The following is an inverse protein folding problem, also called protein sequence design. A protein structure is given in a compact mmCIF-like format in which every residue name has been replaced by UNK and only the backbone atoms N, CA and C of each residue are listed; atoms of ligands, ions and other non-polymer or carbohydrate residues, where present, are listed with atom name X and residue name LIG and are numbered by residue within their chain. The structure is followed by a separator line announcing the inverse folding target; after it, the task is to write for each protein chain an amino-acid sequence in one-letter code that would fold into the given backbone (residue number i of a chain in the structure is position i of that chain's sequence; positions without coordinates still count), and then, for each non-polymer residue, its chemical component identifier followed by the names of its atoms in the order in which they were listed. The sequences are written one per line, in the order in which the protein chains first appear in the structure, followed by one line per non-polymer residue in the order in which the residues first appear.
data_IF_026818258675
#
_entry.id   IF_026818258675
#
_cell.length_a   1.000
_cell.length_b   1.000
_cell.length_c   1.000
_cell.angle_alpha   90.00
_cell.angle_beta   90.00
_cell.angle_gamma   90.00
#
_symmetry.space_group_name_H-M   'P 1'
#
loop_
_entity.id
_entity.type
_entity.pdbx_description
1 polymer ?
#
# COMPACT_ATOMS: atom_id res chain seq x y z
N UNK A 1 -1.71 7.12 -25.76
CA UNK A 1 -0.99 7.11 -24.06
C UNK A 1 -0.67 5.25 -23.91
N UNK A 2 -1.75 4.56 -24.64
CA UNK A 2 -1.50 3.02 -23.99
C UNK A 2 -0.39 2.28 -24.79
N UNK A 3 -0.62 2.72 -26.41
CA UNK A 3 0.23 1.72 -27.16
C UNK A 3 1.43 2.35 -26.94
N UNK A 4 1.80 3.84 -26.58
CA UNK A 4 3.34 4.39 -26.68
C UNK A 4 4.00 3.19 -25.37
N UNK A 5 3.12 2.64 -24.21
CA UNK A 5 3.48 1.83 -23.16
C UNK A 5 4.32 0.86 -23.70
N UNK A 6 2.98 0.11 -24.89
CA UNK A 6 3.48 -1.09 -25.57
C UNK A 6 4.93 -0.90 -26.09
N UNK A 7 4.50 -0.25 -26.69
CA UNK A 7 6.02 -0.16 -27.64
C UNK A 7 7.28 0.33 -26.90
N UNK A 8 7.59 1.18 -26.07
CA UNK A 8 8.32 1.38 -25.23
C UNK A 8 8.88 0.22 -24.40
N UNK A 9 7.56 -0.48 -24.15
CA UNK A 9 8.38 -2.33 -23.02
C UNK A 9 8.74 -2.83 -24.36
N UNK A 10 7.76 -3.20 -25.44
CA UNK A 10 8.91 -4.10 -26.41
C UNK A 10 10.43 -3.53 -27.10
N UNK A 11 10.50 -1.73 -27.13
CA UNK A 11 11.61 -1.29 -27.01
C UNK A 11 12.95 -1.78 -26.21
N UNK A 12 12.41 -1.69 -25.16
CA UNK A 12 13.33 -1.66 -24.37
C UNK A 12 13.22 -2.83 -23.36
N UNK A 13 12.47 -4.12 -24.29
CA UNK A 13 12.50 -5.35 -23.85
C UNK A 13 11.86 -5.63 -22.37
N UNK A 14 11.52 -4.46 -21.42
CA UNK A 14 10.82 -4.11 -20.10
C UNK A 14 9.76 -5.97 -20.14
N UNK A 15 10.01 -6.86 -18.88
CA UNK A 15 9.32 -7.68 -18.81
C UNK A 15 8.26 -7.28 -18.20
N UNK A 16 7.32 -6.25 -18.71
CA UNK A 16 5.83 -5.74 -18.24
C UNK A 16 4.97 -7.29 -18.82
N UNK A 17 4.45 -7.18 -18.11
CA UNK A 17 2.77 -8.21 -18.21
C UNK A 17 1.94 -7.24 -18.50
N UNK A 18 1.31 -6.54 -18.23
CA UNK A 18 0.26 -5.44 -18.31
C UNK A 18 0.47 -4.24 -18.09
N UNK A 19 -0.36 -3.35 -18.64
CA UNK A 19 -0.63 -2.10 -18.43
C UNK A 19 -2.13 -1.07 -18.29
N UNK A 20 -2.57 -0.37 -17.08
CA UNK A 20 -3.97 0.09 -17.53
C UNK A 20 -3.82 1.22 -17.25
N UNK A 21 -4.48 2.58 -18.26
CA UNK A 21 -4.81 3.64 -18.15
C UNK A 21 -6.10 3.80 -17.62
N UNK A 22 -5.95 4.73 -16.63
CA UNK A 22 -7.76 5.48 -16.73
C UNK A 22 -7.61 7.02 -17.22
N UNK A 23 -8.28 7.58 -17.63
CA UNK A 23 -7.98 8.52 -18.62
C UNK A 23 -9.34 9.61 -18.72
N UNK A 24 -9.70 10.45 -17.35
CA UNK A 24 -11.02 10.99 -17.37
C UNK A 24 -12.39 10.08 -17.16
N UNK A 25 -11.74 8.91 -16.57
CA UNK A 25 -12.92 7.76 -16.48
C UNK A 25 -13.29 6.70 -17.56
N UNK A 26 -12.40 6.77 -18.10
CA UNK A 26 -12.17 5.77 -19.72
C UNK A 26 -11.17 4.54 -19.02
N UNK A 27 -11.16 3.40 -19.43
CA UNK A 27 -10.42 2.77 -18.33
C UNK A 27 -9.85 1.68 -19.94
N UNK A 28 -8.61 1.71 -20.06
CA UNK A 28 -7.99 0.94 -21.28
C UNK A 28 -6.49 0.44 -20.64
N UNK A 29 -7.08 -1.51 -21.01
CA UNK A 29 -5.97 -2.47 -20.08
C UNK A 29 -5.52 -3.20 -22.03
N UNK A 30 -4.19 -3.32 -21.39
CA UNK A 30 -3.37 -4.00 -22.79
C UNK A 30 -2.55 -5.17 -21.72
N UNK A 31 -2.47 -6.22 -22.39
CA UNK A 31 -1.51 -7.21 -22.25
C UNK A 31 -0.48 -7.08 -23.05
N UNK A 32 0.91 -6.72 -22.46
CA UNK A 32 2.54 -6.35 -23.19
C UNK A 32 3.02 -8.07 -23.46
N UNK A 33 2.78 -9.21 -22.15
CA UNK A 33 3.70 -10.12 -22.34
C UNK A 33 2.87 -11.10 -21.81
N UNK A 34 2.54 -12.70 -22.51
CA UNK A 34 1.63 -13.35 -22.27
C UNK A 34 2.12 -13.66 -20.63
N UNK A 35 1.07 -13.25 -19.66
CA UNK A 35 1.52 -13.98 -18.21
C UNK A 35 0.15 -14.34 -17.31
N UNK A 36 0.12 -14.56 -16.26
CA UNK A 36 -0.80 -14.77 -15.65
C UNK A 36 -0.99 -13.23 -14.78
N UNK A 37 -2.44 -12.75 -14.90
CA UNK A 37 -3.16 -11.49 -14.91
C UNK A 37 -3.34 -11.13 -13.06
N UNK A 38 -2.86 -12.01 -12.31
CA UNK A 38 -2.73 -11.99 -11.18
C UNK A 38 -1.72 -12.14 -10.84
N UNK A 39 -1.04 -11.11 -9.76
CA UNK A 39 0.55 -11.36 -9.90
C UNK A 39 0.70 -10.22 -8.29
N UNK A 40 1.16 -10.79 -7.90
CA UNK A 40 1.87 -10.45 -6.55
C UNK A 40 2.56 -8.69 -6.61
N UNK A 41 1.75 -7.50 -6.15
CA UNK A 41 2.00 -6.43 -6.53
C UNK A 41 3.05 -6.24 -5.36
N UNK A 42 3.46 -6.99 -4.47
CA UNK A 42 4.54 -6.21 -3.38
C UNK A 42 3.95 -5.10 -2.19
N UNK A 43 4.70 -4.49 -2.24
CA UNK A 43 4.64 -3.31 -1.32
C UNK A 43 3.64 -2.69 -1.41
N UNK A 44 2.86 -2.64 -3.03
CA UNK A 44 1.66 -1.99 -2.92
C UNK A 44 0.09 -2.36 -2.31
N UNK A 45 0.82 -3.45 -1.86
CA UNK A 45 -0.21 -4.22 -0.50
C UNK A 45 -0.69 -3.22 0.75
N UNK A 46 0.52 -2.49 1.14
CA UNK A 46 0.28 -1.67 1.84
C UNK A 46 -0.72 -0.28 1.68
N UNK A 47 -0.75 -0.06 0.70
CA UNK A 47 -1.79 0.67 0.33
C UNK A 47 -3.27 -0.02 0.77
N UNK A 48 -3.84 -0.65 0.18
CA UNK A 48 -4.53 -1.61 0.71
C UNK A 48 -4.80 -1.93 2.25
N UNK A 49 -3.90 -2.28 2.79
CA UNK A 49 -3.89 -2.16 4.34
C UNK A 49 -4.52 -0.44 5.17
N UNK A 50 -4.10 0.60 4.50
CA UNK A 50 -4.01 1.38 5.00
C UNK A 50 -5.54 2.33 4.44
N UNK A 51 -5.80 1.57 3.30
CA UNK A 51 -7.02 1.74 3.06
C UNK A 51 -8.03 0.89 4.01
N UNK A 52 -8.07 -0.38 4.55
CA UNK A 52 -8.80 -0.77 5.42
C UNK A 52 -8.78 -0.06 6.76
N UNK A 53 -7.63 0.44 7.39
CA UNK A 53 -7.85 1.65 8.33
C UNK A 53 -8.50 2.23 8.29
N UNK A 54 -8.00 3.05 7.33
CA UNK A 54 -9.08 3.92 6.93
C UNK A 54 -10.40 4.19 7.08
N UNK A 55 -11.07 3.01 6.33
CA UNK A 55 -12.41 2.38 6.67
C UNK A 55 -13.20 2.51 8.03
N UNK A 56 -12.14 2.20 8.90
CA UNK A 56 -12.23 2.12 10.03
C UNK A 56 -12.37 2.82 11.00
N UNK A 57 -11.62 3.67 10.41
CA UNK A 57 -11.69 5.64 11.00
C UNK A 57 -12.52 6.44 10.60
N UNK A 58 -12.70 6.14 9.39
CA UNK A 58 -14.46 6.38 8.68
C UNK A 58 -15.96 5.68 9.78
N UNK A 59 -15.71 5.02 10.12
CA UNK A 59 -16.62 4.32 11.01
C UNK A 59 -16.27 5.13 12.67
N UNK A 60 -15.43 5.39 12.89
CA UNK A 60 -15.06 6.13 14.13
C UNK A 60 -14.43 5.16 15.16
N UNK A 61 -14.48 3.36 14.59
CA UNK A 61 -13.93 2.29 15.46
C UNK A 61 -12.17 2.45 15.80
N UNK A 62 -11.93 3.12 15.34
CA UNK A 62 -10.22 3.43 15.03
C UNK A 62 -9.96 4.94 15.04
N UNK A 63 -8.99 5.44 15.52
CA UNK A 63 -8.37 6.91 14.79
C UNK A 63 -6.71 6.50 14.90
N UNK A 64 -6.24 7.32 14.09
CA UNK A 64 -5.05 7.50 13.82
C UNK A 64 -3.85 7.91 14.78
N UNK A 65 -4.92 8.23 16.36
CA UNK A 65 -4.11 9.06 16.98
C UNK A 65 -4.10 7.94 18.10
N UNK A 66 -5.02 6.52 17.76
CA UNK A 66 -4.82 5.49 18.90
C UNK A 66 -3.30 5.20 18.99
N UNK A 67 -3.13 4.86 20.71
CA UNK A 67 -1.77 3.94 20.85
C UNK A 67 -2.18 2.65 20.11
N UNK A 68 -0.87 2.39 19.67
CA UNK A 68 -0.87 0.96 19.58
C UNK A 68 -1.13 -0.25 20.54
N UNK A 69 -1.00 0.16 21.92
CA UNK A 69 -1.04 -0.41 23.25
C UNK A 69 -2.13 -0.34 23.74
N UNK A 70 -2.92 0.41 23.22
CA UNK A 70 -4.59 0.30 23.88
C UNK A 70 -5.14 -0.60 22.65
N UNK A 71 -4.92 -0.53 21.50
CA UNK A 71 -5.80 -1.87 20.65
C UNK A 71 -4.97 -3.53 20.76
N UNK A 72 -3.67 -3.75 21.78
CA UNK A 72 -2.87 -4.87 21.26
C UNK A 72 -2.74 -5.56 22.93
N UNK A 73 -2.66 -4.27 24.26
CA UNK A 73 -2.55 -4.84 25.04
C UNK A 73 -3.61 -6.03 25.42
N UNK A 74 -5.27 -5.52 25.34
CA UNK A 74 -5.69 -7.22 25.53
C UNK A 74 -6.07 -8.47 24.78
N UNK A 75 -4.40 -8.65 23.96
CA UNK A 75 -4.37 -9.42 23.05
C UNK A 75 -3.15 -10.58 24.37
N UNK A 76 -2.34 -9.20 25.20
CA UNK A 76 -0.83 -9.39 25.29
C UNK A 76 -0.74 -8.26 26.52
N UNK A 77 -1.37 -8.84 27.82
CA UNK A 77 -1.31 -8.39 28.84
C UNK A 77 -0.07 -7.73 29.39
N UNK A 78 1.36 -8.56 28.99
CA UNK A 78 2.32 -8.11 29.17
C UNK A 78 3.30 -7.20 28.19
N UNK A 79 2.32 -6.36 27.28
CA UNK A 79 2.62 -5.90 26.00
C UNK A 79 3.56 -4.52 26.65
N UNK A 80 5.14 -4.38 26.19
CA UNK A 80 5.67 -3.56 26.52
C UNK A 80 5.75 -2.28 26.29
N UNK A 81 5.66 -0.94 27.40
CA UNK A 81 4.73 0.27 27.67
C UNK A 81 5.49 1.02 26.29
N UNK A 82 6.43 0.88 26.05
CA UNK A 82 6.56 1.41 24.69
C UNK A 82 5.75 1.91 23.65
N UNK A 83 4.79 0.92 23.15
CA UNK A 83 3.94 1.05 22.56
C UNK A 83 2.62 2.01 22.46
N UNK A 84 2.95 2.24 23.93
CA UNK A 84 1.91 4.00 24.41
C UNK A 84 1.90 4.89 23.58
N UNK A 85 3.41 5.08 23.32
CA UNK A 85 3.73 6.53 22.11
C UNK A 85 3.67 6.22 20.95
N UNK A 86 3.70 4.79 20.67
CA UNK A 86 3.55 4.47 19.17
C UNK A 86 2.09 4.55 18.66
N UNK A 87 1.32 5.46 17.70
CA UNK A 87 0.17 5.20 17.25
C UNK A 87 -0.07 4.89 15.91
N UNK A 88 -1.41 4.53 15.68
CA UNK A 88 -1.58 4.41 14.15
C UNK A 88 -1.25 4.99 13.10
N UNK A 89 -0.84 6.05 13.48
CA UNK A 89 0.08 7.59 12.33
C UNK A 89 1.17 6.92 12.35
N UNK A 90 1.84 6.65 13.32
CA UNK A 90 3.17 6.00 13.44
C UNK A 90 3.69 4.52 12.32
N UNK A 91 2.85 4.05 13.08
CA UNK A 91 2.50 2.87 12.16
C UNK A 91 2.24 3.03 10.44
N UNK A 92 1.51 3.92 9.85
CA UNK A 92 0.89 4.42 8.70
C UNK A 92 1.92 4.85 7.91
N UNK A 93 2.81 5.62 8.58
CA UNK A 93 3.72 6.66 8.62
C UNK A 93 5.42 5.96 8.39
N UNK A 94 5.44 4.88 8.70
CA UNK A 94 6.69 4.16 9.12
C UNK A 94 7.75 4.87 9.87
N UNK A 95 7.31 5.03 11.16
CA UNK A 95 7.89 5.88 12.60
C UNK A 95 7.36 5.23 13.39
N UNK A 96 7.26 4.25 12.95
CA UNK A 96 7.03 3.05 14.90
C UNK A 96 7.85 3.41 15.80
N UNK A 97 9.81 4.00 15.46
CA UNK A 97 10.74 3.76 16.33
C UNK A 97 11.75 2.33 16.56
N UNK A 98 11.13 1.51 15.30
CA UNK A 98 11.91 -0.05 15.46
C UNK A 98 12.95 0.50 13.98
N UNK A 99 14.09 0.11 14.58
CA UNK A 99 15.34 0.85 13.67
C UNK A 99 15.76 -0.06 12.65
N UNK A 100 15.23 -1.19 13.00
CA UNK A 100 15.39 -2.22 11.68
C UNK A 100 13.70 -3.15 11.09
N UNK A 101 13.61 -2.92 9.95
CA UNK A 101 12.81 -3.45 9.03
C UNK A 101 13.21 -5.29 9.45
N UNK A 102 12.09 -6.18 9.38
CA UNK A 102 12.10 -7.62 9.51
C UNK A 102 10.79 -7.70 8.92
N UNK A 103 10.04 -8.75 8.86
CA UNK A 103 8.64 -9.61 8.14
C UNK A 103 8.92 -9.48 6.89
N UNK A 104 10.03 -9.50 6.27
CA UNK A 104 9.88 -8.89 4.48
C UNK A 104 10.20 -10.36 4.15
N UNK A 105 8.98 -11.54 3.81
CA UNK A 105 8.78 -12.87 3.83
C UNK A 105 9.11 -12.92 2.11
N UNK A 106 9.46 -11.57 0.98
CA UNK A 106 10.11 -11.91 -0.02
C UNK A 106 11.28 -11.61 0.07
N UNK A 107 12.04 -11.63 0.66
CA UNK A 107 13.59 -11.74 0.89
C UNK A 107 14.34 -12.30 2.17
N UNK A 108 13.14 -12.75 3.39
CA UNK A 108 13.32 -13.32 4.54
C UNK A 108 13.41 -14.65 4.94
N UNK A 109 14.09 -15.57 5.54
CA UNK A 109 13.50 -16.92 6.32
C UNK A 109 12.49 -16.60 6.89
N UNK A 110 10.81 -16.84 6.94
CA UNK A 110 9.98 -16.84 7.53
C UNK A 110 10.21 -17.35 8.80
N UNK A 111 10.62 -18.41 8.93
CA UNK A 111 11.37 -19.74 10.29
C UNK A 111 11.76 -18.83 10.88
N UNK A 112 12.28 -17.50 10.59
CA UNK A 112 13.08 -16.69 11.63
C UNK A 112 12.10 -16.04 12.43
N UNK A 113 11.41 -15.92 12.35
CA UNK A 113 9.93 -15.21 13.12
C UNK A 113 9.24 -15.65 14.06
N UNK A 114 9.78 -16.79 13.89
CA UNK A 114 8.72 -17.97 15.33
C UNK A 114 7.17 -18.56 14.79
N UNK A 115 6.65 -18.95 15.86
CA UNK A 115 5.33 -19.29 15.37
C UNK A 115 4.19 -18.25 15.35
N UNK A 116 4.51 -17.19 16.79
CA UNK A 116 3.86 -16.18 16.61
C UNK A 116 4.43 -14.54 16.36
N UNK A 117 4.15 -14.22 15.51
CA UNK A 117 4.82 -12.94 14.67
C UNK A 117 4.45 -11.92 14.84
N UNK A 118 3.48 -11.93 15.98
CA UNK A 118 2.86 -10.49 16.45
C UNK A 118 3.42 -10.42 17.87
N UNK A 119 3.51 -11.46 18.81
CA UNK A 119 4.77 -11.34 19.90
C UNK A 119 6.67 -10.93 19.14
N UNK A 120 6.31 -11.77 18.15
CA UNK A 120 8.29 -11.48 18.02
C UNK A 120 8.09 -9.51 17.58
N UNK A 121 6.35 -9.51 17.10
CA UNK A 121 6.89 -7.77 16.60
C UNK A 121 6.79 -7.08 17.88
N UNK A 122 5.93 -7.26 18.97
CA UNK A 122 5.53 -6.88 19.46
C UNK A 122 6.44 -6.67 21.08
N UNK A 123 7.08 -7.83 21.55
CA UNK A 123 8.60 -8.22 22.33
C UNK A 123 9.87 -8.35 21.87
N UNK A 124 9.94 -9.18 21.15
CA UNK A 124 11.75 -9.20 20.26
C UNK A 124 11.83 -7.60 19.88
N UNK A 125 10.96 -6.91 18.67
CA UNK A 125 11.45 -5.84 18.10
C UNK A 125 10.57 -4.94 18.46
N UNK A 126 10.35 -4.48 20.03
CA UNK A 126 10.20 -3.52 20.07
C UNK A 126 10.46 -2.09 19.89
N UNK A 127 9.98 -0.79 19.90
CA UNK A 127 10.64 0.15 19.69
C UNK A 127 11.66 0.63 20.43
N UNK A 128 12.53 0.87 19.59
CA UNK A 128 14.19 1.29 20.37
C UNK A 128 14.24 2.70 20.38
N UNK A 129 13.95 3.58 19.36
CA UNK A 129 14.01 5.13 19.62
C UNK A 129 12.42 5.92 19.50
N UNK A 130 12.32 6.56 19.90
CA UNK A 130 11.29 7.82 19.98
C UNK A 130 9.76 7.36 19.10
N UNK A 131 8.81 6.91 18.64
CA UNK A 131 8.12 6.76 17.96
C UNK A 131 7.83 8.33 16.91
N UNK A 132 7.35 8.57 15.57
CA UNK A 132 7.38 9.47 14.89
C UNK A 132 9.31 10.32 14.60
N UNK A 133 10.15 10.02 14.73
CA UNK A 133 11.64 10.71 14.72
C UNK A 133 12.22 9.79 14.08
N UNK A 134 12.02 8.69 14.13
CA UNK A 134 12.99 7.87 12.41
C UNK A 134 11.68 7.12 11.35
N UNK A 135 12.07 7.77 10.59
CA UNK A 135 11.56 7.01 9.08
C UNK A 135 12.16 5.68 9.04
N UNK A 136 11.53 4.49 9.21
CA UNK A 136 12.10 3.19 8.65
C UNK A 136 10.86 2.46 8.00
N UNK A 137 11.43 2.55 6.38
CA UNK A 137 10.51 1.76 5.65
C UNK A 137 10.62 0.10 5.85
N UNK A 138 9.67 -0.36 6.42
CA UNK A 138 9.60 -2.15 6.53
C UNK A 138 8.49 -2.59 6.56
N UNK A 139 7.91 -3.82 6.25
CA UNK A 139 7.00 -4.95 6.25
C UNK A 139 6.02 -4.96 7.63
N UNK A 140 7.15 -5.02 8.43
CA UNK A 140 6.91 -5.23 9.34
C UNK A 140 5.93 -4.39 10.51
N UNK A 141 5.90 -2.87 9.93
CA UNK A 141 5.15 -2.19 10.32
C UNK A 141 3.38 -2.20 9.32
N UNK A 142 3.47 -2.86 8.23
CA UNK A 142 1.97 -2.95 7.48
C UNK A 142 1.36 -4.24 7.72
N UNK A 143 2.45 -5.17 8.61
CA UNK A 143 1.84 -6.17 9.76
C UNK A 143 1.14 -6.00 10.23
N UNK A 144 1.69 -5.16 11.12
CA UNK A 144 1.23 -4.35 12.69
C UNK A 144 -0.09 -3.62 12.26
N UNK A 145 -0.16 -3.12 11.05
CA UNK A 145 -1.32 -2.40 10.77
C UNK A 145 -2.36 -3.67 10.31
N UNK A 146 -2.18 -4.73 9.71
CA UNK A 146 -3.18 -5.95 9.73
C UNK A 146 -3.65 -6.07 10.98
N UNK A 147 -2.56 -6.43 11.76
CA UNK A 147 -2.84 -7.05 13.22
C UNK A 147 -3.94 -5.62 13.95
N UNK A 148 -3.53 -4.73 14.04
CA UNK A 148 -4.25 -3.43 14.68
C UNK A 148 -5.38 -3.13 14.20
N UNK A 149 -5.77 -3.60 13.11
CA UNK A 149 -7.48 -4.17 11.79
C UNK A 149 -8.33 -4.58 12.76
N UNK A 150 -7.38 -6.20 12.68
CA UNK A 150 -8.05 -7.38 13.17
C UNK A 150 -8.51 -7.10 14.87
N UNK A 151 -7.86 -6.75 15.57
CA UNK A 151 -8.09 -6.54 16.83
C UNK A 151 -8.88 -5.18 17.29
N UNK A 152 -9.03 -3.99 16.39
CA UNK A 152 -10.25 -3.61 16.39
C UNK A 152 -11.18 -3.30 15.90
N UNK A 153 -11.69 -4.58 15.02
CA UNK A 153 -12.61 -4.50 13.96
C UNK A 153 -13.40 -5.70 14.17
N UNK A 154 -12.44 -7.00 15.16
CA UNK A 154 -13.03 -8.42 15.40
C UNK A 154 -13.14 -9.02 13.94
N UNK A 155 -12.81 -8.93 12.78
CA UNK A 155 -12.49 -9.25 12.04
C UNK A 155 -11.28 -9.29 11.20
N UNK A 156 -10.98 -10.57 10.06
CA UNK A 156 -9.73 -10.62 9.09
C UNK A 156 -10.15 -9.74 8.16
N UNK A 157 -8.84 -8.73 7.49
CA UNK A 157 -8.38 -7.99 6.91
C UNK A 157 -8.97 -8.17 5.46
N UNK A 158 -8.78 -9.50 4.85
CA UNK A 158 -9.19 -9.91 4.12
C UNK A 158 -10.65 -9.64 3.37
N UNK A 159 -11.08 -10.34 4.11
CA UNK A 159 -12.80 -10.83 4.64
C UNK A 159 -13.34 -9.60 4.59
N UNK A 160 -12.75 -8.75 5.14
CA UNK A 160 -13.61 -7.08 5.42
C UNK A 160 -13.48 -6.59 4.24
N UNK A 161 -12.18 -6.42 3.76
CA UNK A 161 -12.07 -5.86 2.34
C UNK A 161 -12.71 -6.40 0.83
N UNK A 162 -12.78 -8.11 1.37
CA UNK A 162 -13.63 -8.79 0.05
C UNK A 162 -14.81 -8.18 0.24
N UNK A 163 -15.44 -7.87 1.56
CA UNK A 163 -17.07 -7.58 1.23
C UNK A 163 -17.31 -6.08 1.18
N UNK A 164 -16.64 -5.12 1.65
CA UNK A 164 -16.57 -3.51 1.77
C UNK A 164 -15.64 -3.07 0.13
N UNK A 165 -14.62 -4.01 -0.50
CA UNK A 165 -14.06 -3.11 -1.45
C UNK A 165 -14.26 -3.59 -2.77
N UNK A 166 -13.33 -4.91 -2.78
CA UNK A 166 -13.07 -6.03 -3.22
C UNK A 166 -14.53 -6.53 -4.74
N UNK A 167 -15.17 -6.65 -3.46
CA UNK A 167 -16.64 -7.29 -4.60
C UNK A 167 -17.26 -6.43 -4.89
N UNK A 168 -17.52 -5.41 -4.29
CA UNK A 168 -18.55 -3.90 -4.92
C UNK A 168 -17.86 -2.79 -6.07
N UNK A 169 -16.47 -3.31 -5.91
CA UNK A 169 -15.75 -2.88 -7.24
C UNK A 169 -15.15 -3.57 -8.44
N UNK A 170 -15.71 -4.40 -8.29
CA UNK A 170 -15.61 -5.90 -9.05
C UNK A 170 -14.44 -6.45 -9.63
N UNK A 171 -13.70 -6.05 -8.37
CA UNK A 171 -12.05 -7.03 -8.24
C UNK A 171 -12.18 -8.63 -8.90
N UNK A 172 -11.47 -9.04 -9.67
CA UNK A 172 -11.10 -10.40 -10.06
C UNK A 172 -10.01 -11.03 -9.40
N UNK A 173 -10.31 -12.17 -9.13
CA UNK A 173 -8.88 -13.15 -8.61
C UNK A 173 -7.98 -12.57 -7.48
N UNK A 174 -8.19 -11.87 -6.47
CA UNK A 174 -7.72 -11.47 -5.59
C UNK A 174 -7.48 -12.81 -4.48
N UNK A 175 -5.79 -12.23 -3.91
CA UNK A 175 -5.33 -13.62 -2.93
C UNK A 175 -4.18 -12.79 -1.84
N UNK A 176 -4.26 -12.88 -0.75
CA UNK A 176 -3.38 -12.22 0.24
C UNK A 176 -2.70 -13.48 0.74
N UNK A 177 -0.98 -13.52 0.63
CA UNK A 177 -0.38 -14.24 1.49
C UNK A 177 -0.25 -13.80 3.21
N UNK A 178 -0.57 -14.56 4.24
CA UNK A 178 -1.41 -15.15 5.12
C UNK A 178 0.39 -15.39 6.20
N UNK A 179 -0.08 -14.57 7.59
CA UNK A 179 1.03 -15.21 8.91
C UNK A 179 0.74 -16.71 9.50
N UNK A 180 1.69 -17.10 10.26
CA UNK A 180 0.89 -18.81 11.13
C UNK A 180 -0.56 -18.20 11.15
N UNK A 181 -1.14 -17.20 11.78
CA UNK A 181 -2.28 -17.33 12.31
C UNK A 181 -4.04 -16.52 11.73
N UNK A 182 -3.25 -16.90 10.39
CA UNK A 182 -4.16 -16.92 8.77
C UNK A 182 -4.59 -15.48 8.86
N UNK A 183 -3.44 -14.09 9.71
CA UNK A 183 -3.95 -12.51 9.45
C UNK A 183 -2.90 -12.57 7.72
N UNK A 184 -3.76 -11.58 7.06
CA UNK A 184 -2.99 -10.55 5.78
C UNK A 184 -1.93 -10.32 6.43
N UNK A 185 -0.47 -10.28 5.84
CA UNK A 185 0.51 -9.78 5.78
C UNK A 185 0.73 -8.14 5.81
N UNK A 186 -0.25 -7.64 5.36
CA UNK A 186 -0.31 -5.98 5.03
C UNK A 186 0.62 -5.49 4.35
N UNK A 187 1.87 -5.82 4.29
CA UNK A 187 3.25 -4.92 3.32
C UNK A 187 3.05 -5.61 2.37
N UNK A 188 3.06 -7.01 2.23
CA UNK A 188 2.96 -7.11 0.97
C UNK A 188 2.32 -8.57 0.35
N UNK A 189 2.51 -9.43 -0.45
CA UNK A 189 1.64 -10.44 -0.71
C UNK A 189 0.29 -10.62 -1.46
N UNK A 190 -0.34 -9.16 -1.40
CA UNK A 190 -1.78 -9.48 -2.25
C UNK A 190 -1.31 -9.68 -3.33
N UNK A 191 -1.87 -10.51 -4.06
CA UNK A 191 -2.55 -10.45 -5.31
C UNK A 191 -3.38 -10.15 -6.16
N UNK A 192 -3.35 -9.28 -7.44
CA UNK A 192 -4.06 -8.78 -7.66
C UNK A 192 -4.13 -8.59 -9.12
N UNK A 193 -5.04 -8.20 -9.87
CA UNK A 193 -4.85 -7.58 -11.57
C UNK A 193 -4.36 -6.20 -11.85
N UNK A 194 -4.18 -5.99 -12.66
CA UNK A 194 -3.54 -4.75 -13.10
C UNK A 194 -4.53 -3.49 -13.34
N UNK A 195 -5.93 -3.67 -13.51
CA UNK A 195 -6.98 -2.88 -13.77
C UNK A 195 -7.47 -2.90 -12.26
N UNK A 196 -7.74 -3.95 -11.61
CA UNK A 196 -7.53 -3.85 -10.06
C UNK A 196 -6.60 -2.52 -9.45
N UNK A 197 -5.85 -3.07 -9.80
CA UNK A 197 -4.56 -1.92 -8.94
C UNK A 197 -4.80 -0.34 -9.28
N UNK A 198 -5.47 -0.13 -10.95
CA UNK A 198 -5.84 1.41 -11.18
C UNK A 198 -6.88 1.97 -10.54
N UNK A 199 -7.74 0.79 -9.77
CA UNK A 199 -9.13 1.55 -9.05
C UNK A 199 -8.84 1.90 -8.03
N UNK A 200 -7.61 1.54 -7.18
CA UNK A 200 -6.97 2.06 -6.05
C UNK A 200 -6.84 3.81 -6.17
N UNK A 201 -6.54 3.82 -7.09
CA UNK A 201 -5.37 5.07 -7.76
C UNK A 201 -6.59 6.18 -8.01
N UNK A 202 -7.51 5.54 -8.90
CA UNK A 202 -8.49 6.12 -9.31
C UNK A 202 -9.60 6.94 -8.16
N UNK A 203 -9.93 5.90 -7.08
CA UNK A 203 -10.81 5.53 -5.68
C UNK A 203 -9.90 7.17 -4.63
N UNK A 204 -8.50 7.21 -4.59
CA UNK A 204 -8.12 8.36 -3.74
C UNK A 204 -8.02 9.37 -5.00
N UNK A 205 -7.88 9.54 -5.82
CA UNK A 205 -7.64 10.43 -6.53
C UNK A 205 -9.36 11.18 -6.92
N UNK A 206 -10.67 10.28 -6.48
CA UNK A 206 -11.56 10.84 -6.90
C UNK A 206 -12.38 11.07 -5.01
N UNK A 207 -10.70 11.15 -4.01
CA UNK A 207 -11.85 11.53 -3.15
C UNK A 207 -12.46 10.76 -2.52
N UNK A 208 -12.15 9.47 -2.71
CA UNK A 208 -12.94 8.08 -1.35
C UNK A 208 -14.19 7.73 -2.47
N UNK A 209 -14.83 8.22 -3.30
CA UNK A 209 -15.67 7.59 -4.27
C UNK A 209 -15.13 7.19 -5.62
N UNK A 210 -15.40 6.03 -5.63
CA UNK A 210 -15.77 4.79 -7.05
C UNK A 210 -17.17 4.43 -7.36
N UNK A 211 -17.30 4.72 -8.75
CA UNK A 211 -18.67 4.46 -9.67
C UNK A 211 -20.05 4.99 -8.79
N UNK A 212 -19.37 6.12 -8.29
CA UNK A 212 -20.81 6.96 -7.48
C UNK A 212 -20.72 6.70 -6.21
N UNK A 213 -20.48 5.35 -5.71
CA UNK A 213 -20.19 4.99 -4.48
C UNK A 213 -19.24 4.94 -3.16
N UNK A 214 -19.39 5.81 -2.27
CA UNK A 214 -18.05 6.32 -0.91
C UNK A 214 -17.63 4.87 -0.77
N UNK A 215 -16.27 5.19 -0.76
CA UNK A 215 -15.77 3.55 0.18
C UNK A 215 -14.79 4.60 1.36
N UNK A 216 -14.09 5.70 0.76
CA UNK A 216 -13.40 6.39 2.00
C UNK A 216 -14.42 7.94 2.56
N UNK A 217 -13.98 8.40 3.16
CA UNK A 217 -14.17 9.83 3.24
C UNK A 217 -13.15 10.48 2.21
N UNK A 218 -13.44 11.84 1.90
CA UNK A 218 -12.59 12.84 0.87
C UNK A 218 -11.38 13.28 2.15
N UNK A 219 -11.33 13.29 3.34
CA UNK A 219 -10.83 13.91 4.26
C UNK A 219 -9.80 12.75 4.80
N UNK A 220 -9.85 11.05 4.64
CA UNK A 220 -8.99 9.96 4.51
C UNK A 220 -7.98 10.11 3.49
N UNK A 221 -8.24 10.38 2.61
CA UNK A 221 -8.05 10.57 0.88
C UNK A 221 -7.05 11.32 0.96
N UNK A 222 -7.33 12.94 1.50
CA UNK A 222 -6.13 13.92 1.40
C UNK A 222 -5.30 13.69 2.42
N UNK A 223 -5.68 13.16 3.22
CA UNK A 223 -4.83 12.82 4.75
C UNK A 223 -3.66 11.54 4.43
N UNK A 224 -3.99 10.41 3.91
CA UNK A 224 -3.43 9.59 3.09
C UNK A 224 -2.56 10.06 2.20
N UNK A 225 -2.63 11.04 0.93
CA UNK A 225 -1.98 11.06 -0.14
C UNK A 225 -0.70 12.28 0.46
N UNK A 226 -1.17 13.07 1.01
CA UNK A 226 0.17 14.42 1.74
C UNK A 226 0.75 13.49 2.31
N UNK A 227 1.90 14.47 2.30
CA UNK A 227 3.06 14.02 2.69
C UNK A 227 3.37 14.39 4.16
N UNK A 228 3.50 13.76 4.88
CA UNK A 228 3.44 13.35 6.38
C UNK A 228 4.61 13.36 7.18
N UNK A 229 5.87 12.69 6.08
CA UNK A 229 7.33 11.87 6.88
C UNK A 229 7.89 12.62 5.48
N UNK A 230 9.35 13.51 5.52
CA UNK A 230 10.15 13.86 4.93
C UNK A 230 10.75 12.59 4.31
N UNK A 231 11.31 11.72 3.54
CA UNK A 231 11.84 10.36 3.33
C UNK A 231 13.54 10.98 2.85
N UNK A 232 13.22 11.81 1.72
CA UNK A 232 14.72 12.51 1.25
C UNK A 232 14.06 13.83 0.72
N UNK A 233 15.12 14.23 -0.11
CA UNK A 233 15.30 15.67 -0.63
C UNK A 233 14.26 15.77 -1.83
N UNK A 234 13.74 14.48 -2.28
CA UNK A 234 12.69 14.78 -3.36
C UNK A 234 11.56 13.92 -2.82
N UNK A 235 11.10 13.13 -1.56
CA UNK A 235 10.25 12.12 -1.74
C UNK A 235 9.72 12.41 -0.18
N UNK A 236 8.49 12.73 -0.01
CA UNK A 236 8.19 12.65 1.41
C UNK A 236 6.62 10.76 1.38
N UNK A 237 6.16 10.93 2.38
CA UNK A 237 5.53 9.56 2.59
C UNK A 237 4.17 10.18 3.41
N UNK A 238 3.04 9.99 2.81
CA UNK A 238 1.99 9.98 3.62
C UNK A 238 1.34 8.47 4.15
N UNK A 239 0.46 8.01 4.56
CA UNK A 239 -0.22 6.97 4.82
C UNK A 239 -0.29 5.62 3.98
N UNK A 240 1.17 5.13 3.60
CA UNK A 240 1.08 4.29 2.66
C UNK A 240 1.63 4.73 1.00
N UNK A 241 1.19 6.08 1.05
CA UNK A 241 1.95 6.68 0.02
C UNK A 241 2.99 7.39 -0.39
N UNK A 242 3.44 7.01 -1.39
CA UNK A 242 4.65 8.06 -1.39
C UNK A 242 4.12 9.33 -2.67
N UNK A 243 4.89 10.60 -2.13
CA UNK A 243 4.20 11.83 -2.50
C UNK A 243 5.61 12.38 -3.06
N UNK A 244 5.35 13.26 -3.86
CA UNK A 244 6.91 14.15 -4.69
C UNK A 244 7.22 15.64 -4.34
N UNK A 245 8.14 15.92 -3.77
CA UNK A 245 8.38 17.20 -3.43
C UNK A 245 7.94 18.48 -4.27
N UNK A 246 8.45 18.07 -5.83
CA UNK A 246 8.48 19.11 -6.66
C UNK A 246 7.24 18.87 -7.23
N UNK A 247 6.46 17.72 -6.77
CA UNK A 247 4.82 17.63 -7.68
C UNK A 247 3.65 18.01 -6.25
N UNK A 248 3.64 18.91 -5.79
CA UNK A 248 2.33 18.61 -4.82
C UNK A 248 1.12 18.38 -5.24
N UNK A 249 0.74 17.58 -4.62
CA UNK A 249 -0.71 16.52 -4.91
C UNK A 249 -0.90 15.61 -5.85
N UNK A 250 0.57 15.29 -6.91
CA UNK A 250 0.81 14.29 -6.89
C UNK A 250 1.24 12.66 -5.93
N UNK A 251 0.65 11.54 -6.28
CA UNK A 251 1.12 10.68 -5.66
C UNK A 251 1.04 9.66 -6.14
N UNK A 252 1.78 8.31 -5.61
CA UNK A 252 1.79 7.01 -6.26
C UNK A 252 2.17 5.95 -5.15
N UNK A 253 2.03 4.49 -5.91
CA UNK A 253 2.37 3.29 -4.61
C UNK A 253 3.17 2.65 -5.73
N UNK A 254 4.36 2.05 -5.12
CA UNK A 254 5.39 1.15 -5.29
C UNK A 254 5.66 -0.43 -5.12
N UNK A 255 5.89 -1.14 -5.74
CA UNK A 255 6.29 -2.55 -5.34
C UNK A 255 7.45 -2.87 -6.08
N UNK A 256 7.77 -4.20 -5.46
CA UNK A 256 9.37 -4.75 -6.01
C UNK A 256 9.06 -5.12 -7.69
N UNK A 257 10.34 -5.46 -7.71
CA UNK A 257 10.40 -5.41 -9.56
C UNK A 257 9.53 -4.64 -10.36
N UNK A 258 9.49 -3.42 -9.76
CA UNK A 258 8.38 -2.45 -10.78
C UNK A 258 7.06 -2.05 -10.85
N UNK A 259 6.15 -2.85 -10.08
CA UNK A 259 4.89 -2.69 -9.99
C UNK A 259 4.97 -1.60 -9.21
N UNK A 260 3.78 -0.98 -10.26
CA UNK A 260 3.33 0.80 -9.67
C UNK A 260 1.83 1.32 -9.90
N UNK A 261 0.91 2.43 -9.35
CA UNK A 261 0.26 3.05 -9.77
C UNK A 261 0.70 4.60 -9.15
N UNK A 262 0.30 5.09 -10.46
CA UNK A 262 0.97 7.01 -10.66
C UNK A 262 -0.26 7.30 -10.44
N UNK A 263 -0.50 8.46 -9.95
CA UNK A 263 -2.05 8.86 -9.78
C UNK A 263 -1.54 10.89 -10.10
N UNK A 264 -2.17 11.28 -11.15
CA UNK A 264 -2.25 12.92 -11.77
C UNK A 264 -3.41 13.36 -11.53
N UNK A 265 -3.98 14.18 -10.13
CA UNK A 265 -5.14 14.35 -10.33
C UNK A 265 -5.25 15.70 -10.94
N UNK A 266 -4.41 16.55 -11.06
CA UNK A 266 -5.22 17.56 -12.12
C UNK A 266 -5.13 17.34 -13.61
N UNK A 267 -4.63 16.08 -13.65
CA UNK A 267 -4.75 15.28 -15.49
C UNK A 267 -6.13 14.51 -15.59
N UNK A 268 -6.68 13.76 -14.79
CA UNK A 268 -7.44 12.91 -14.12
C UNK A 268 -7.10 11.93 -14.57
N UNK A 269 -5.55 11.47 -14.22
CA UNK A 269 -4.91 10.53 -15.18
C UNK A 269 -4.60 9.51 -13.70
N UNK A 270 -4.57 8.00 -13.91
CA UNK A 270 -4.05 6.91 -13.07
C UNK A 270 -3.30 6.14 -14.30
N UNK A 271 -2.05 6.44 -14.19
CA UNK A 271 -1.52 5.14 -14.70
C UNK A 271 -0.86 3.61 -13.92
N UNK A 272 -1.54 2.74 -14.31
CA UNK A 272 -1.10 1.46 -13.37
C UNK A 272 -0.24 0.05 -14.27
N UNK A 273 0.85 -0.77 -13.22
CA UNK A 273 1.22 -1.49 -14.42
C UNK A 273 1.95 -2.44 -13.19
N UNK A 274 1.98 -3.78 -14.09
CA UNK A 274 2.68 -5.03 -13.84
C UNK A 274 4.29 -5.62 -14.36
N UNK A 275 4.86 -5.98 -13.79
CA UNK A 275 5.97 -6.98 -14.36
C UNK A 275 6.31 -7.40 -13.66
N UNK A 276 7.89 -8.13 -13.96
CA UNK A 276 9.17 -8.70 -13.45
C UNK A 276 10.11 -8.28 -13.78
N UNK A 277 10.63 -7.13 -12.99
CA UNK A 277 12.22 -6.61 -13.53
C UNK A 277 13.02 -6.34 -12.78
N UNK A 278 14.22 -8.31 -12.75
CA UNK A 278 15.40 -7.54 -12.20
C UNK A 278 16.50 -6.55 -12.25
N UNK A 279 16.68 -6.16 -13.59
CA UNK A 279 17.49 -5.03 -14.05
C UNK A 279 17.28 -3.71 -14.03
N UNK A 280 16.38 -3.34 -13.35
CA UNK A 280 15.60 -1.86 -13.04
C UNK A 280 15.55 -1.24 -14.06
N UNK A 281 14.63 -1.79 -15.19
CA UNK A 281 14.66 -1.13 -16.77
C UNK A 281 12.89 -0.44 -16.42
N UNK A 282 12.80 -1.34 -15.31
CA UNK A 282 11.24 -0.36 -15.70
C UNK A 282 11.14 1.06 -15.29
N UNK A 283 12.73 1.61 -14.82
CA UNK A 283 12.18 3.53 -14.97
C UNK A 283 11.61 4.48 -16.07
N UNK A 284 12.16 3.19 -17.10
CA UNK A 284 11.65 3.78 -18.59
C UNK A 284 9.64 4.09 -18.44
N UNK A 285 9.41 3.45 -17.54
CA UNK A 285 7.64 3.27 -17.70
C UNK A 285 7.40 4.63 -16.95
N UNK A 286 8.29 4.56 -15.15
CA UNK A 286 7.60 6.10 -14.66
C UNK A 286 8.48 7.13 -15.25
N UNK A 287 9.30 7.18 -16.07
CA UNK A 287 9.24 8.31 -17.03
C UNK A 287 8.55 8.75 -18.00
N UNK A 288 8.08 7.78 -18.56
CA UNK A 288 6.83 7.67 -19.61
C UNK A 288 5.46 8.23 -18.96
N UNK A 289 5.14 7.79 -18.12
CA UNK A 289 4.14 7.41 -17.22
C UNK A 289 3.98 9.63 -16.70
N UNK A 290 5.05 9.71 -16.33
CA UNK A 290 5.55 11.23 -15.72
C UNK A 290 5.40 12.45 -16.96
N UNK A 291 5.89 11.76 -18.08
CA UNK A 291 6.17 12.84 -19.37
C UNK A 291 4.21 13.33 -19.75
N UNK A 292 3.82 12.33 -19.65
CA UNK A 292 2.19 11.84 -19.99
C UNK A 292 1.70 12.71 -18.84
N UNK A 293 1.34 12.55 -17.82
CA UNK A 293 1.10 13.09 -16.27
C UNK A 293 1.15 14.39 -16.42
N UNK A 294 2.54 14.84 -16.99
CA UNK A 294 2.54 16.54 -16.56
C UNK A 294 2.86 17.48 -17.72
N UNK A 295 3.29 16.78 -19.09
CA UNK A 295 3.39 17.45 -20.16
C UNK A 295 1.91 17.62 -21.19
N UNK A 296 1.08 16.78 -21.00
CA UNK A 296 0.07 16.54 -21.42
C UNK A 296 -1.50 17.47 -21.64
#
# INVERSE_FOLDING_TARGET
MLNQFIETAKEYQVPAYAVTVIKDGIVETAQITPANDCNDIYSISKNFTATAIGMLCDRGILSVDTPVYDVLSPLYPDMPTVWKDCTVAHVLTQTTGIEHGFLDIDCEDARNFGADWLHYTLFDRAPTVKPGTLYRYSDSNFYLASRIFAAASGENMMAFLQREMFVPMEFQGQAWAVCPDCHPMGGTGLFIRVPDMAKLGQLYMQGGVYNGRRYLSEAWCREATQNRVSVDVNRGYGYSFWCEHAHPGEFHCGGMNGQAIRVYPEKNLVIAWQGHDYNDMIGKFFALADKFGREA
#
